data_IF_049448516735
#
_entry.id   IF_049448516735
#
_cell.length_a   1.000
_cell.length_b   1.000
_cell.length_c   1.000
_cell.angle_alpha   90.00
_cell.angle_beta   90.00
_cell.angle_gamma   90.00
#
_symmetry.space_group_name_H-M   'P 1'
#
loop_
_entity.id
_entity.type
_entity.pdbx_description
1 polymer ?
#
# COMPACT_ATOMS: atom_id res chain seq x y z
N UNK A 1 -2.76 -1.60 15.84
CA UNK A 1 -2.38 -0.79 14.16
C UNK A 1 -2.22 -2.05 13.31
N UNK A 2 -2.68 -3.00 11.95
CA UNK A 2 -1.85 -3.92 12.05
C UNK A 2 -1.20 -3.84 10.61
N UNK A 3 -0.24 -4.68 10.58
CA UNK A 3 0.65 -4.80 9.25
C UNK A 3 -0.32 -4.89 7.96
N UNK A 4 -0.20 -4.62 7.26
CA UNK A 4 -0.71 -4.49 5.52
C UNK A 4 0.72 -4.70 4.11
N UNK A 5 0.27 -6.30 3.79
CA UNK A 5 1.31 -6.52 2.51
C UNK A 5 0.81 -5.62 1.34
N UNK A 6 2.15 -5.26 0.92
CA UNK A 6 1.43 -4.12 -0.37
C UNK A 6 0.85 -4.82 -1.04
N UNK A 7 0.60 -6.39 -1.63
CA UNK A 7 -0.24 -6.56 -2.68
C UNK A 7 -2.15 -6.83 -2.32
N UNK A 8 -1.71 -5.96 -1.17
CA UNK A 8 -3.42 -6.03 -0.82
C UNK A 8 -3.88 -4.88 -1.57
N UNK A 9 -3.24 -3.84 -1.88
CA UNK A 9 -3.43 -2.89 -2.33
C UNK A 9 -3.40 -2.90 -3.97
N UNK A 10 -2.82 -4.20 -4.46
CA UNK A 10 -3.04 -4.55 -6.01
C UNK A 10 -3.66 -5.11 -6.50
N UNK A 11 -4.57 -4.68 -7.40
CA UNK A 11 -5.31 -5.65 -7.80
C UNK A 11 -5.33 -6.54 -8.91
N UNK A 12 -6.19 -7.90 -8.78
CA UNK A 12 -5.54 -9.23 -9.69
C UNK A 12 -5.60 -9.23 -10.92
N UNK A 13 -7.03 -8.34 -11.46
CA UNK A 13 -7.24 -8.47 -13.05
C UNK A 13 -6.61 -7.53 -13.14
N UNK A 14 -6.81 -6.37 -12.74
CA UNK A 14 -6.57 -4.49 -13.51
C UNK A 14 -5.39 -4.46 -12.97
N UNK A 15 -4.30 -3.86 -14.26
CA UNK A 15 -2.93 -3.36 -14.25
C UNK A 15 -3.47 -1.47 -13.98
N UNK A 16 -2.34 -0.87 -13.58
CA UNK A 16 -2.13 0.58 -13.52
C UNK A 16 -3.20 0.95 -12.45
N UNK A 17 -3.59 0.51 -11.42
CA UNK A 17 -4.43 1.23 -10.52
C UNK A 17 -3.99 0.28 -9.00
N UNK A 18 -4.09 1.14 -8.17
CA UNK A 18 -3.88 0.92 -6.67
C UNK A 18 -5.03 1.52 -5.76
N UNK A 19 -5.71 0.23 -4.95
CA UNK A 19 -6.88 0.17 -4.18
C UNK A 19 -6.87 0.64 -2.34
N UNK A 20 -6.25 2.10 -2.08
CA UNK A 20 -6.37 2.25 -0.89
C UNK A 20 -7.34 2.25 0.25
N UNK A 21 -7.15 2.22 1.54
CA UNK A 21 -8.51 2.73 2.53
C UNK A 21 -9.74 1.39 2.60
N UNK A 22 -10.96 2.13 2.32
CA UNK A 22 -12.15 0.87 2.13
C UNK A 22 -12.17 -0.30 1.41
N UNK A 23 -11.69 -0.20 0.01
CA UNK A 23 -11.84 -1.03 -0.77
C UNK A 23 -10.51 -1.76 -0.97
N UNK A 24 -9.75 -1.98 0.33
CA UNK A 24 -8.81 -3.08 0.41
C UNK A 24 -8.70 -4.12 0.33
N UNK A 25 -8.12 -5.33 -0.32
CA UNK A 25 -8.33 -6.76 0.08
C UNK A 25 -8.16 -6.80 1.38
N UNK A 26 -8.78 -7.94 2.08
CA UNK A 26 -9.01 -8.24 3.68
C UNK A 26 -10.03 -9.16 3.86
N UNK A 27 -9.94 -9.67 4.97
CA UNK A 27 -11.13 -11.07 5.17
C UNK A 27 -12.35 -10.21 6.23
N UNK A 28 -13.37 -11.35 5.79
CA UNK A 28 -14.03 -10.19 6.80
C UNK A 28 -13.97 -9.29 8.69
N UNK A 29 -12.92 -10.14 9.09
CA UNK A 29 -12.26 -9.92 10.53
C UNK A 29 -11.49 -8.72 10.34
N UNK A 30 -10.84 -8.87 9.80
CA UNK A 30 -9.71 -7.41 9.43
C UNK A 30 -10.32 -6.67 8.87
N UNK A 31 -11.32 -6.47 8.18
CA UNK A 31 -11.88 -5.36 7.51
C UNK A 31 -12.43 -4.18 8.67
N UNK A 32 -13.36 -4.59 9.92
CA UNK A 32 -13.37 -3.98 11.02
C UNK A 32 -12.07 -2.73 11.00
N UNK A 33 -10.68 -3.53 10.97
CA UNK A 33 -9.91 -2.34 11.41
C UNK A 33 -9.24 -1.40 10.40
N UNK A 34 -9.54 -2.79 9.17
CA UNK A 34 -8.77 -1.63 7.75
C UNK A 34 -9.87 -0.51 7.27
N UNK A 35 -10.94 -0.47 7.74
CA UNK A 35 -11.90 1.40 7.35
C UNK A 35 -12.10 2.53 8.71
N UNK A 36 -11.06 2.24 9.42
CA UNK A 36 -10.45 3.02 10.38
C UNK A 36 -9.42 4.37 9.99
N UNK A 37 -9.72 5.62 10.19
CA UNK A 37 -9.46 6.40 9.62
C UNK A 37 -7.63 6.17 9.53
N UNK A 38 -7.06 6.07 10.68
CA UNK A 38 -5.48 5.29 10.95
C UNK A 38 -5.01 4.68 10.03
N UNK A 39 -6.34 3.42 9.27
CA UNK A 39 -5.63 2.45 8.22
C UNK A 39 -5.77 3.23 6.98
N UNK A 40 -6.77 3.66 6.43
CA UNK A 40 -7.04 4.63 5.57
C UNK A 40 -6.15 5.60 5.10
N UNK A 41 -5.06 6.01 6.34
CA UNK A 41 -3.93 6.98 5.85
C UNK A 41 -2.76 6.37 5.58
N UNK A 42 -2.31 5.39 6.45
CA UNK A 42 -1.25 3.98 6.26
C UNK A 42 -1.70 4.11 4.10
N UNK A 43 -2.64 3.05 4.50
CA UNK A 43 -2.61 2.64 2.98
C UNK A 43 -2.88 3.63 1.81
N UNK A 44 -3.32 4.91 2.04
CA UNK A 44 -3.04 5.69 1.31
C UNK A 44 -1.68 6.47 0.75
N UNK A 45 -0.78 6.63 2.00
CA UNK A 45 0.48 7.15 1.73
C UNK A 45 1.14 5.83 1.39
N UNK A 46 1.38 4.29 1.59
CA UNK A 46 1.48 3.56 0.34
C UNK A 46 1.44 3.68 -0.99
N UNK A 47 0.12 3.67 -1.29
CA UNK A 47 -0.29 3.99 -2.41
C UNK A 47 0.12 5.00 -3.28
N UNK A 48 0.16 6.15 -2.72
CA UNK A 48 0.92 7.51 -3.18
C UNK A 48 2.48 7.19 -3.32
N UNK A 49 2.81 6.60 -2.61
CA UNK A 49 4.69 6.26 -2.76
C UNK A 49 4.76 5.25 -3.83
N UNK A 50 4.06 4.03 -3.78
CA UNK A 50 4.15 3.10 -4.88
C UNK A 50 3.67 3.93 -6.38
N UNK A 51 2.78 4.47 -6.06
CA UNK A 51 1.91 5.02 -7.48
C UNK A 51 3.36 6.11 -8.43
N UNK A 52 4.25 6.80 -7.19
CA UNK A 52 5.50 7.27 -7.81
C UNK A 52 6.59 7.25 -8.26
N UNK A 53 6.89 5.62 -7.29
CA UNK A 53 8.12 4.42 -7.78
C UNK A 53 7.22 3.98 -9.19
N UNK A 54 6.46 3.40 -9.61
CA UNK A 54 6.01 2.81 -10.41
C UNK A 54 6.00 3.72 -11.90
N UNK A 55 5.63 5.17 -11.38
CA UNK A 55 5.77 6.29 -12.59
C UNK A 55 6.85 6.65 -12.95
N UNK A 56 7.93 6.78 -11.86
CA UNK A 56 9.24 7.28 -12.34
C UNK A 56 9.78 6.36 -12.75
N UNK A 57 9.40 5.11 -12.88
CA UNK A 57 10.33 3.60 -13.51
C UNK A 57 9.86 3.72 -14.82
N UNK A 58 8.35 4.05 -15.03
CA UNK A 58 7.72 3.45 -16.30
C UNK A 58 7.57 2.25 -15.88
N UNK A 59 6.85 1.50 -14.87
CA UNK A 59 6.24 -0.02 -14.51
C UNK A 59 4.98 0.06 -14.12
N UNK A 60 4.51 -0.73 -14.21
CA UNK A 60 3.14 -0.80 -13.41
C UNK A 60 3.22 -1.11 -12.09
N UNK A 61 2.47 -1.09 -11.25
CA UNK A 61 2.44 -0.77 -9.82
C UNK A 61 2.82 -1.99 -8.99
N UNK A 62 1.85 -3.03 -9.50
CA UNK A 62 2.37 -4.31 -9.66
C UNK A 62 3.97 -4.33 -9.59
N UNK A 63 4.69 -4.03 -9.95
CA UNK A 63 6.43 -4.18 -10.24
C UNK A 63 6.73 -3.54 -9.13
N UNK A 64 6.58 -2.77 -8.66
CA UNK A 64 7.15 -1.92 -7.70
C UNK A 64 8.04 -2.74 -6.50
N UNK A 65 9.39 -2.29 -6.39
CA UNK A 65 10.22 -2.72 -5.30
C UNK A 65 9.63 -2.68 -3.90
N UNK A 66 9.61 -4.03 -3.06
CA UNK A 66 9.05 -3.56 -2.14
C UNK A 66 10.07 -2.62 -1.21
N UNK A 67 11.29 -3.55 -1.06
CA UNK A 67 11.98 -2.89 -0.53
C UNK A 67 12.53 -0.92 -0.70
N UNK A 68 12.76 -0.69 -2.04
CA UNK A 68 12.18 0.85 -2.45
C UNK A 68 11.17 1.35 -1.67
N UNK A 69 10.19 0.76 -1.83
CA UNK A 69 9.38 1.28 -1.43
C UNK A 69 8.93 1.71 0.44
N UNK A 70 9.65 0.25 0.75
CA UNK A 70 9.54 0.27 1.94
C UNK A 70 10.87 1.92 2.63
N UNK A 71 11.90 1.62 1.99
CA UNK A 71 13.06 2.43 2.16
C UNK A 71 12.60 4.15 1.92
N UNK A 72 11.78 4.68 0.85
CA UNK A 72 10.71 5.69 0.50
C UNK A 72 9.64 6.33 2.13
N UNK A 73 9.04 5.11 2.21
CA UNK A 73 8.01 5.47 3.24
C UNK A 73 8.70 5.65 4.73
N UNK A 74 9.94 4.85 4.52
CA UNK A 74 10.57 5.12 6.05
C UNK A 74 11.41 6.60 6.33
N UNK A 75 11.69 6.84 5.35
CA UNK A 75 12.37 8.48 4.75
C UNK A 75 11.36 9.23 4.88
N UNK A 76 9.98 9.20 4.72
CA UNK A 76 8.67 10.25 4.89
C UNK A 76 8.10 9.93 5.90
N UNK A 77 8.91 9.24 7.17
CA UNK A 77 8.61 9.22 8.37
C UNK A 77 7.12 8.20 9.34
N UNK A 78 6.70 7.23 8.11
CA UNK A 78 6.22 6.19 7.74
C UNK A 78 6.65 4.96 9.12
N UNK A 79 5.52 4.50 10.27
CA UNK A 79 5.94 2.76 11.10
C UNK A 79 5.69 2.15 9.97
N UNK A 80 6.97 1.11 10.20
CA UNK A 80 6.66 -0.43 9.20
C UNK A 80 7.10 -0.97 10.17
N UNK A 81 5.97 -2.02 10.51
CA UNK A 81 6.69 -3.28 11.58
C UNK A 81 7.79 -4.79 10.92
N UNK A 82 8.94 -4.71 10.75
CA UNK A 82 9.59 -5.61 10.20
C UNK A 82 10.39 -5.03 9.11
N UNK A 83 11.28 -5.80 9.06
CA UNK A 83 12.42 -5.86 8.55
C UNK A 83 12.19 -5.61 6.79
#
# INVERSE_FOLDING_TARGET
MVSVPYGCLVPRQLDGLLAAGRPISCDANSHGFMREIPQCWLTGHAAGAAAAIATNRGIAPRQVDISELRGLLRKQGAFLSGE
#
